data_IF_163857266088
#
_entry.id   IF_163857266088
#
_cell.length_a   1.000
_cell.length_b   1.000
_cell.length_c   1.000
_cell.angle_alpha   90.00
_cell.angle_beta   90.00
_cell.angle_gamma   90.00
#
_symmetry.space_group_name_H-M   'P 1'
#
loop_
_entity.id
_entity.type
_entity.pdbx_description
1 polymer ?
#
# COMPACT_ATOMS: atom_id res chain seq x y z
N UNK A 1 -38.53 2.88 -5.76
CA UNK A 1 -37.79 2.41 -7.07
C UNK A 1 -36.60 2.33 -6.93
N UNK A 2 -35.34 1.58 -7.55
CA UNK A 2 -33.96 2.14 -7.26
C UNK A 2 -33.36 2.51 -8.32
N UNK A 3 -32.18 3.54 -8.29
CA UNK A 3 -31.80 4.33 -8.98
C UNK A 3 -30.68 3.49 -9.83
N UNK A 4 -30.20 3.36 -11.20
CA UNK A 4 -29.13 2.62 -11.44
C UNK A 4 -28.51 3.70 -11.87
N UNK A 5 -27.28 3.70 -11.23
CA UNK A 5 -26.13 4.41 -12.24
C UNK A 5 -25.85 4.59 -12.92
N UNK A 6 -25.99 5.48 -14.21
CA UNK A 6 -25.39 5.59 -15.16
C UNK A 6 -23.87 5.69 -15.34
N UNK A 7 -22.97 5.49 -16.13
CA UNK A 7 -21.61 5.15 -16.73
C UNK A 7 -21.18 6.79 -16.19
N UNK A 8 -21.47 8.00 -16.73
CA UNK A 8 -21.47 9.46 -16.20
C UNK A 8 -21.42 9.97 -15.02
N UNK A 9 -22.21 9.35 -14.02
CA UNK A 9 -22.30 9.57 -12.92
C UNK A 9 -21.47 8.80 -11.85
N UNK A 10 -21.37 7.26 -12.25
CA UNK A 10 -19.88 6.42 -11.74
C UNK A 10 -19.05 7.16 -11.76
N UNK A 11 -18.54 7.67 -13.24
CA UNK A 11 -17.31 8.65 -13.31
C UNK A 11 -17.12 9.63 -12.34
N UNK A 12 -18.30 10.08 -12.18
CA UNK A 12 -17.96 11.31 -11.48
C UNK A 12 -17.70 11.00 -9.65
N UNK A 13 -18.58 10.24 -9.37
CA UNK A 13 -18.09 9.35 -8.23
C UNK A 13 -17.14 9.32 -7.65
N UNK A 14 -16.21 8.75 -8.45
CA UNK A 14 -15.01 7.65 -8.82
C UNK A 14 -14.08 8.88 -8.66
N UNK A 15 -14.43 10.04 -9.25
CA UNK A 15 -13.62 11.63 -9.36
C UNK A 15 -13.38 12.45 -7.61
N UNK A 16 -14.27 12.30 -7.14
CA UNK A 16 -14.79 13.26 -6.09
C UNK A 16 -14.63 12.45 -4.92
N UNK A 17 -14.30 10.78 -5.09
CA UNK A 17 -13.95 10.35 -3.81
C UNK A 17 -12.60 9.98 -3.16
N UNK A 18 -12.66 10.07 -1.94
CA UNK A 18 -11.43 9.92 -1.24
C UNK A 18 -11.21 8.44 -1.35
N UNK A 19 -9.95 7.84 -1.79
CA UNK A 19 -9.21 6.50 -2.00
C UNK A 19 -7.94 6.55 -0.39
N UNK A 20 -8.10 5.46 0.54
CA UNK A 20 -7.07 5.10 1.17
C UNK A 20 -6.32 4.03 0.54
N UNK A 21 -5.19 4.33 1.05
CA UNK A 21 -3.95 2.84 0.15
C UNK A 21 -3.31 2.46 1.26
N UNK A 22 -3.13 0.66 1.59
CA UNK A 22 -2.30 0.29 2.19
C UNK A 22 -1.38 -0.30 1.46
N UNK A 23 -0.27 0.63 1.44
CA UNK A 23 1.07 -0.05 0.50
C UNK A 23 2.32 -1.08 1.35
N UNK A 24 2.80 -1.82 -0.06
CA UNK A 24 3.97 -2.75 1.12
C UNK A 24 4.80 -2.79 -0.19
N UNK A 25 6.16 -1.54 0.75
CA UNK A 25 7.30 -1.58 -0.43
C UNK A 25 8.05 -2.77 0.33
N UNK A 26 9.15 -3.00 -0.80
CA UNK A 26 10.15 -4.18 -0.65
C UNK A 26 11.57 -3.43 -1.07
N UNK A 27 12.59 -3.39 0.09
CA UNK A 27 13.59 -3.14 -0.40
C UNK A 27 14.85 -3.88 -1.30
N UNK A 28 15.43 -3.13 -2.35
CA UNK A 28 15.60 -3.95 -3.61
C UNK A 28 17.03 -4.91 -2.86
N UNK A 29 18.08 -3.95 -2.18
CA UNK A 29 19.21 -4.51 -1.38
C UNK A 29 19.38 -5.38 -0.37
N UNK A 30 18.50 -5.36 0.76
CA UNK A 30 17.85 -5.70 2.17
C UNK A 30 16.77 -6.54 2.27
N UNK A 31 16.78 -7.83 2.90
CA UNK A 31 15.93 -8.36 3.61
C UNK A 31 14.36 -7.23 4.49
N UNK A 32 14.03 -6.65 3.48
CA UNK A 32 12.66 -5.78 4.05
C UNK A 32 11.85 -5.36 3.49
N UNK A 33 10.52 -5.41 4.15
CA UNK A 33 9.25 -4.85 4.02
C UNK A 33 8.95 -3.53 4.69
N UNK A 34 8.08 -2.85 3.71
CA UNK A 34 7.91 -1.81 4.80
C UNK A 34 6.10 -1.70 4.57
N UNK A 35 5.29 -1.85 5.54
CA UNK A 35 3.44 -1.53 5.25
C UNK A 35 3.34 0.02 5.72
N UNK A 36 2.28 0.71 5.29
CA UNK A 36 2.18 2.14 5.30
C UNK A 36 0.77 2.39 4.96
N UNK A 37 0.52 3.33 5.15
CA UNK A 37 -1.28 3.64 4.64
C UNK A 37 -0.43 5.36 4.36
N UNK A 38 -1.44 5.57 3.38
CA UNK A 38 -1.07 6.53 2.50
C UNK A 38 -2.57 7.12 1.54
N UNK A 39 -2.46 8.44 1.19
CA UNK A 39 -3.96 8.99 0.30
C UNK A 39 -3.27 8.80 -1.24
N UNK A 40 -1.67 8.86 -1.72
CA UNK A 40 -1.20 8.60 -2.48
C UNK A 40 0.11 7.84 -2.71
N UNK A 41 0.27 6.63 -2.71
CA UNK A 41 1.09 5.38 -3.19
C UNK A 41 2.18 6.56 -4.00
N UNK A 42 2.13 6.96 -5.07
CA UNK A 42 3.25 7.15 -6.07
C UNK A 42 4.36 8.17 -5.28
N UNK A 43 3.23 9.17 -4.82
CA UNK A 43 3.76 10.05 -3.81
C UNK A 43 4.64 9.54 -3.06
N UNK A 44 4.14 8.82 -1.73
CA UNK A 44 4.82 8.32 -0.50
C UNK A 44 5.53 7.29 -0.94
N UNK A 45 5.74 6.62 -2.37
CA UNK A 45 6.87 5.49 -2.69
C UNK A 45 8.23 6.75 -2.87
N UNK A 46 8.12 7.49 -3.97
CA UNK A 46 8.98 8.63 -4.23
C UNK A 46 9.89 9.30 -2.64
N UNK A 47 8.93 9.40 -1.53
CA UNK A 47 9.01 10.18 -0.40
C UNK A 47 10.21 9.29 -0.01
N UNK A 48 9.96 8.18 -0.09
CA UNK A 48 10.79 6.59 0.64
C UNK A 48 11.98 6.82 0.14
N UNK A 49 11.95 6.80 -0.91
CA UNK A 49 13.64 6.94 -1.86
C UNK A 49 14.11 8.23 -2.03
N UNK A 50 13.70 9.03 -1.36
CA UNK A 50 14.17 10.62 -1.49
C UNK A 50 14.95 10.75 -0.13
N UNK A 51 14.82 9.58 1.04
CA UNK A 51 15.25 9.32 2.45
C UNK A 51 14.37 10.53 3.17
N UNK A 52 13.14 10.88 2.87
CA UNK A 52 12.13 11.82 3.76
C UNK A 52 12.21 11.00 5.04
N UNK A 53 11.55 9.63 4.81
CA UNK A 53 11.41 9.09 6.17
C UNK A 53 12.35 8.20 6.32
N UNK A 54 12.71 8.74 7.77
CA UNK A 54 14.32 8.61 8.75
C UNK A 54 14.29 6.75 8.91
N UNK A 55 13.57 6.49 9.08
CA UNK A 55 13.16 4.43 9.41
C UNK A 55 13.38 3.50 8.35
N UNK A 56 12.90 4.53 6.72
CA UNK A 56 12.98 3.99 5.37
C UNK A 56 14.21 4.05 4.90
N UNK A 57 14.99 5.04 5.06
CA UNK A 57 16.26 5.87 4.44
C UNK A 57 17.47 4.73 4.73
N UNK A 58 17.97 4.08 5.49
CA UNK A 58 18.85 3.49 5.23
C UNK A 58 19.18 1.69 4.06
N UNK A 59 17.66 1.91 4.17
CA UNK A 59 17.29 0.62 3.07
C UNK A 59 16.58 0.76 1.84
N UNK A 60 17.15 2.13 1.52
CA UNK A 60 16.50 2.13 -0.13
C UNK A 60 17.60 1.56 -0.93
N UNK A 61 17.25 1.17 -2.44
CA UNK A 61 16.14 1.77 -3.02
C UNK A 61 14.82 1.11 -2.52
N UNK A 62 13.66 1.54 -2.62
CA UNK A 62 12.36 0.83 -2.28
C UNK A 62 11.39 0.71 -3.58
N UNK A 63 11.29 -0.85 -3.91
CA UNK A 63 10.18 -0.81 -5.20
C UNK A 63 8.63 -1.05 -3.90
N UNK A 64 7.80 -0.95 -4.98
CA UNK A 64 6.41 -1.34 -4.63
C UNK A 64 6.29 -2.64 -5.03
N UNK A 65 5.50 -3.28 -4.11
CA UNK A 65 5.52 -4.78 -3.81
C UNK A 65 3.77 -4.88 -4.19
N UNK A 66 3.07 -4.00 -3.63
CA UNK A 66 1.62 -4.46 -3.97
C UNK A 66 0.94 -3.16 -3.58
N UNK A 67 -0.61 -2.77 -3.49
CA UNK A 67 -0.86 -1.42 -2.68
C UNK A 67 -2.59 -2.13 -2.62
N UNK A 68 -3.60 -1.89 -1.84
CA UNK A 68 -5.08 -2.40 -1.74
C UNK A 68 -5.82 -0.84 -1.64
N UNK A 69 -6.96 -0.87 -1.98
CA UNK A 69 -7.58 0.38 -2.18
C UNK A 69 -8.26 0.29 -1.16
N UNK A 70 -9.10 1.55 -0.22
CA UNK A 70 -10.38 1.38 0.40
C UNK A 70 -10.87 2.63 0.42
N UNK A 71 -12.25 2.46 0.28
CA UNK A 71 -13.26 3.84 0.66
C UNK A 71 -13.11 4.49 2.23
N UNK A 72 -12.91 3.64 3.08
CA UNK A 72 -12.77 3.41 4.47
C UNK A 72 -11.35 3.69 4.76
N UNK A 73 -11.51 4.68 5.84
CA UNK A 73 -10.18 4.98 6.63
C UNK A 73 -10.20 4.12 7.31
N UNK A 74 -11.28 3.69 7.79
CA UNK A 74 -10.90 2.93 9.18
C UNK A 74 -10.57 1.49 8.98
N UNK A 75 -11.09 0.46 7.78
CA UNK A 75 -10.62 -0.19 6.77
C UNK A 75 -9.30 -0.78 6.54
N UNK A 76 -9.08 0.61 5.92
CA UNK A 76 -7.18 0.55 5.17
C UNK A 76 -6.51 0.32 6.77
N UNK A 77 -6.79 1.16 8.03
CA UNK A 77 -6.01 1.61 9.08
C UNK A 77 -5.80 -0.22 9.79
N UNK A 78 -7.14 -0.74 9.83
CA UNK A 78 -7.59 -1.79 10.09
C UNK A 78 -6.65 -3.29 9.04
N UNK A 79 -6.33 -2.75 8.05
CA UNK A 79 -5.63 -3.78 6.99
C UNK A 79 -4.21 -3.12 7.40
N UNK A 80 -3.62 -2.28 7.69
CA UNK A 80 -2.16 -1.97 8.04
C UNK A 80 -1.78 -2.65 9.25
N UNK A 81 -2.60 -2.46 10.29
CA UNK A 81 -2.41 -3.02 11.29
C UNK A 81 -2.08 -4.58 11.23
N UNK A 82 -2.92 -5.33 10.64
CA UNK A 82 -2.97 -6.85 9.91
C UNK A 82 -1.36 -6.91 9.26
N UNK A 83 -1.46 -6.11 8.15
CA UNK A 83 -0.44 -6.53 7.48
C UNK A 83 1.17 -6.31 8.24
N UNK A 84 0.74 -5.32 9.39
CA UNK A 84 2.71 -5.57 10.23
C UNK A 84 2.07 -6.49 11.20
N UNK A 85 1.54 -7.15 11.68
CA UNK A 85 1.45 -8.28 12.95
C UNK A 85 2.03 -9.87 11.95
N UNK A 86 2.23 -10.43 12.85
CA UNK A 86 2.70 -11.42 12.54
C UNK A 86 2.32 -12.24 11.43
N UNK A 87 0.96 -12.44 11.51
CA UNK A 87 0.25 -12.79 9.95
C UNK A 87 0.20 -12.49 8.99
N UNK A 88 0.28 -10.96 9.18
CA UNK A 88 0.49 -10.13 7.90
C UNK A 88 1.89 -10.47 7.09
N UNK A 89 3.17 -10.68 7.72
CA UNK A 89 4.56 -10.54 7.27
C UNK A 89 4.49 -12.17 6.89
N UNK A 90 3.47 -13.57 7.17
CA UNK A 90 3.43 -14.60 6.63
C UNK A 90 2.75 -14.41 5.49
N UNK A 91 1.58 -13.27 5.33
CA UNK A 91 0.71 -13.26 4.32
C UNK A 91 1.43 -13.14 2.91
N UNK A 92 2.49 -11.73 3.73
CA UNK A 92 3.22 -11.18 2.13
C UNK A 92 4.79 -11.93 1.66
N UNK A 93 4.95 -13.09 2.76
CA UNK A 93 5.74 -14.33 2.51
C UNK A 93 5.57 -15.15 1.46
N UNK A 94 4.36 -15.59 1.86
CA UNK A 94 3.94 -16.65 1.45
C UNK A 94 2.76 -16.01 -0.19
N UNK A 95 2.69 -14.98 -0.58
CA UNK A 95 2.17 -14.62 -1.77
C UNK A 95 3.30 -13.46 -2.34
N UNK A 96 3.91 -13.01 -1.94
CA UNK A 96 5.23 -12.41 -2.78
C UNK A 96 6.43 -12.99 -2.11
N UNK A 97 7.12 -14.01 -2.82
CA UNK A 97 7.97 -14.80 -1.94
C UNK A 97 9.57 -13.85 -2.42
N UNK A 98 10.41 -14.03 -1.69
CA UNK A 98 11.59 -13.52 -2.48
C UNK A 98 12.19 -14.88 -3.64
N UNK A 99 13.53 -14.26 -4.29
CA UNK A 99 14.00 -15.27 -4.46
C UNK A 99 13.97 -16.56 -3.93
N UNK A 100 14.20 -17.57 -4.80
CA UNK A 100 13.91 -19.24 -4.36
C UNK A 100 15.54 -19.08 -4.07
N UNK A 101 16.15 -19.02 -4.32
CA UNK A 101 17.76 -19.16 -3.68
C UNK A 101 17.83 -18.15 -2.25
N UNK A 102 17.15 -17.23 -1.81
CA UNK A 102 16.94 -16.93 -0.53
C UNK A 102 16.38 -18.03 0.39
#
# INVERSE_FOLDING_TARGET
MVHLITAQEAQIIIIVMDYFYVYVLRSVDFKRNYVGFTENVERRLKEHNSGKTKSTKPYRPWKLLFFETFISKLEALEREKFLKSGQGRDYIKNNWPRSITE
#
